data_IF_022540065275
#
_entry.id   IF_022540065275
#
_cell.length_a   1.000
_cell.length_b   1.000
_cell.length_c   1.000
_cell.angle_alpha   90.00
_cell.angle_beta   90.00
_cell.angle_gamma   90.00
#
_symmetry.space_group_name_H-M   'P 1'
#
loop_
_entity.id
_entity.type
_entity.pdbx_description
1 polymer ?
#
# COMPACT_ATOMS: atom_id res chain seq x y z
N UNK A 1 40.95 15.99 -11.36
CA UNK A 1 40.27 14.61 -11.30
C UNK A 1 40.18 14.47 -9.52
N UNK A 2 39.32 15.31 -8.89
CA UNK A 2 38.60 15.38 -7.86
C UNK A 2 37.01 15.42 -7.81
N UNK A 3 36.45 14.75 -8.50
CA UNK A 3 35.17 15.01 -8.07
C UNK A 3 34.29 14.05 -8.05
N UNK A 4 35.03 12.41 -8.35
CA UNK A 4 34.03 11.51 -8.03
C UNK A 4 34.15 10.49 -6.51
N UNK A 5 34.23 11.39 -6.00
CA UNK A 5 34.42 10.91 -3.92
C UNK A 5 33.41 11.04 -3.24
N UNK A 6 32.74 12.10 -4.18
CA UNK A 6 31.75 12.71 -2.82
C UNK A 6 30.40 13.01 -3.05
N UNK A 7 30.18 12.00 -4.13
CA UNK A 7 28.57 11.37 -4.08
C UNK A 7 28.23 9.98 -3.69
N UNK A 8 29.29 9.24 -2.93
CA UNK A 8 28.96 8.17 -2.14
C UNK A 8 28.95 8.26 -1.36
N UNK A 9 28.98 9.05 -0.62
CA UNK A 9 28.70 9.63 1.34
C UNK A 9 27.54 10.69 1.74
N UNK A 10 26.50 11.11 0.34
CA UNK A 10 25.66 11.58 1.29
C UNK A 10 24.37 10.83 1.02
N UNK A 11 24.34 8.77 0.81
CA UNK A 11 23.18 8.52 1.05
C UNK A 11 23.20 7.85 2.38
N UNK A 12 24.21 8.04 3.21
CA UNK A 12 23.80 7.39 4.64
C UNK A 12 23.45 8.31 5.72
N UNK A 13 22.13 8.32 6.13
CA UNK A 13 21.35 9.06 7.45
C UNK A 13 20.19 9.69 6.58
N UNK A 14 19.54 8.75 5.60
CA UNK A 14 17.71 9.45 5.75
C UNK A 14 16.98 8.66 6.95
N UNK A 15 16.36 9.04 7.35
CA UNK A 15 16.26 8.09 9.07
C UNK A 15 14.98 7.23 8.46
N UNK A 16 14.62 6.02 9.06
CA UNK A 16 13.87 4.90 9.21
C UNK A 16 12.51 5.97 9.85
N UNK A 17 12.43 7.55 9.81
CA UNK A 17 11.28 8.02 10.89
C UNK A 17 10.19 8.46 9.48
N UNK A 18 10.23 7.59 8.17
CA UNK A 18 9.26 8.39 7.22
C UNK A 18 8.16 6.77 6.51
N UNK A 19 7.79 6.32 7.84
CA UNK A 19 6.81 5.53 7.45
C UNK A 19 5.92 5.37 8.19
N UNK A 20 4.69 5.84 7.55
CA UNK A 20 2.95 6.06 7.92
C UNK A 20 2.68 4.23 8.03
N UNK A 21 2.55 4.02 9.19
CA UNK A 21 1.89 2.32 9.25
C UNK A 21 0.41 2.85 9.67
N UNK A 22 -0.39 2.00 8.30
CA UNK A 22 -1.95 1.96 8.76
C UNK A 22 -2.36 0.60 8.62
N UNK A 23 -3.03 -0.06 10.20
CA UNK A 23 -3.19 -1.18 11.00
C UNK A 23 -4.75 -1.55 10.29
N UNK A 24 -5.28 -1.89 9.17
CA UNK A 24 -6.71 -2.08 8.60
C UNK A 24 -7.64 -2.72 9.50
N UNK A 25 -7.00 -3.53 10.15
CA UNK A 25 -8.11 -4.55 11.42
C UNK A 25 -8.44 -3.38 12.95
N UNK A 26 -7.06 -2.51 13.08
CA UNK A 26 -7.42 -1.34 14.07
C UNK A 26 -8.51 -0.60 13.91
N UNK A 27 -8.29 0.06 12.24
CA UNK A 27 -9.52 1.24 11.83
C UNK A 27 -10.33 0.30 11.67
N UNK A 28 -10.93 -0.83 11.22
CA UNK A 28 -12.18 -1.78 11.12
C UNK A 28 -13.19 -1.65 12.15
N UNK A 29 -12.26 -2.00 13.17
CA UNK A 29 -12.27 -1.98 14.80
C UNK A 29 -13.29 -0.67 15.33
N UNK A 30 -12.48 0.10 14.90
CA UNK A 30 -12.81 1.61 15.10
C UNK A 30 -14.34 2.29 15.13
N UNK A 31 -13.92 2.04 13.97
CA UNK A 31 -15.89 1.58 12.63
C UNK A 31 -16.37 1.04 13.09
N UNK A 32 -16.46 0.73 14.29
CA UNK A 32 -17.32 -0.53 14.50
C UNK A 32 -18.22 -1.47 13.78
N UNK A 33 -17.35 -1.48 12.54
CA UNK A 33 -17.85 -2.52 11.99
C UNK A 33 -17.40 -4.54 12.01
N UNK A 34 -16.67 -4.21 12.67
CA UNK A 34 -15.63 -5.76 13.25
C UNK A 34 -15.87 -6.27 14.81
N UNK A 35 -17.26 -6.14 15.66
CA UNK A 35 -17.67 -6.51 16.81
C UNK A 35 -18.07 -7.69 17.12
N UNK A 36 -18.14 -8.07 15.84
CA UNK A 36 -18.07 -9.63 15.25
C UNK A 36 -17.44 -10.03 14.52
N UNK A 37 -16.39 -11.21 14.54
CA UNK A 37 -15.40 -11.61 13.41
C UNK A 37 -16.54 -11.62 12.06
N UNK A 38 -16.69 -10.69 11.22
CA UNK A 38 -17.12 -11.10 9.99
C UNK A 38 -15.50 -11.30 9.24
N UNK A 39 -14.94 -12.68 8.68
CA UNK A 39 -14.27 -12.43 8.29
C UNK A 39 -13.71 -12.20 6.96
N UNK A 40 -14.67 -11.77 6.29
CA UNK A 40 -15.19 -10.65 4.68
C UNK A 40 -15.36 -9.28 4.74
N UNK A 41 -14.39 -8.98 4.45
CA UNK A 41 -14.59 -7.43 4.52
C UNK A 41 -15.07 -7.43 3.13
N UNK A 42 -16.40 -6.36 2.59
CA UNK A 42 -16.69 -6.01 1.51
C UNK A 42 -16.82 -4.28 1.21
N UNK A 43 -17.29 -4.26 -0.07
CA UNK A 43 -17.67 -2.62 -0.17
C UNK A 43 -18.38 -1.57 1.09
N UNK A 44 -19.10 -1.82 1.77
CA UNK A 44 -19.70 -1.07 2.71
C UNK A 44 -18.39 -0.62 3.91
N UNK A 45 -17.34 -1.82 3.72
CA UNK A 45 -15.72 -1.77 4.21
C UNK A 45 -14.95 -1.06 4.44
N UNK A 46 -14.82 -1.04 2.83
CA UNK A 46 -14.03 -0.72 2.54
C UNK A 46 -13.93 0.94 1.86
N UNK A 47 -15.15 1.55 1.98
CA UNK A 47 -15.54 2.92 2.05
C UNK A 47 -15.71 3.46 3.26
N UNK A 48 -15.60 2.68 4.25
CA UNK A 48 -15.33 3.40 5.90
C UNK A 48 -13.70 3.64 6.29
N UNK A 49 -13.21 2.58 5.81
CA UNK A 49 -11.45 2.38 6.01
C UNK A 49 -10.58 3.38 4.75
N UNK A 50 -11.16 3.22 3.83
CA UNK A 50 -10.60 4.54 2.86
C UNK A 50 -11.05 5.92 3.48
N UNK A 51 -12.17 6.45 3.77
CA UNK A 51 -12.29 7.54 4.41
C UNK A 51 -11.62 7.90 5.63
N UNK A 52 -11.57 6.73 6.60
CA UNK A 52 -10.29 6.90 8.03
C UNK A 52 -8.76 6.71 7.38
N UNK A 53 -8.47 6.63 6.22
CA UNK A 53 -7.49 6.28 5.74
C UNK A 53 -6.52 7.47 5.23
N UNK A 54 -8.07 8.42 4.46
CA UNK A 54 -8.02 10.11 3.94
C UNK A 54 -7.70 10.95 5.13
N UNK A 55 -8.34 10.64 6.35
CA UNK A 55 -8.27 11.36 7.95
C UNK A 55 -6.54 11.37 7.96
N UNK A 56 -5.85 10.15 8.08
CA UNK A 56 -4.51 10.00 8.61
C UNK A 56 -3.62 10.61 7.12
N UNK A 57 -3.74 10.65 6.12
CA UNK A 57 -3.12 11.24 4.80
C UNK A 57 -3.07 12.43 4.87
N UNK A 58 -3.82 12.70 5.91
CA UNK A 58 -3.75 14.76 6.21
C UNK A 58 -2.40 15.10 6.98
N UNK A 59 -1.40 14.15 7.23
CA UNK A 59 -0.56 14.14 8.28
C UNK A 59 0.99 13.87 7.42
N UNK A 60 0.71 13.15 5.85
CA UNK A 60 1.85 12.84 5.27
C UNK A 60 2.76 13.49 4.87
N UNK A 61 4.32 13.29 4.51
CA UNK A 61 5.24 14.35 4.46
C UNK A 61 5.41 13.48 3.19
N UNK A 62 6.42 14.50 2.37
CA UNK A 62 6.50 14.12 0.61
C UNK A 62 7.41 12.91 1.03
N UNK A 63 7.43 11.76 -0.07
CA UNK A 63 7.85 10.60 -0.56
C UNK A 63 7.97 9.25 0.84
N UNK A 64 6.90 9.94 1.61
CA UNK A 64 6.51 9.00 2.34
C UNK A 64 5.51 7.27 2.25
N UNK A 65 6.37 6.43 2.84
CA UNK A 65 5.91 4.80 2.36
C UNK A 65 4.96 4.77 3.73
N UNK A 66 3.82 4.53 2.61
CA UNK A 66 2.27 4.08 3.21
C UNK A 66 1.95 2.75 3.13
N UNK A 67 2.72 2.16 4.95
CA UNK A 67 2.04 0.31 4.87
C UNK A 67 0.81 0.19 5.45
N UNK A 68 0.29 -0.81 4.45
CA UNK A 68 -0.85 -0.66 4.51
C UNK A 68 -0.97 -2.39 5.63
N UNK A 69 -1.41 -2.67 6.80
CA UNK A 69 -0.64 -4.02 7.11
C UNK A 69 -2.49 -4.45 7.28
N UNK A 70 -2.42 -5.59 6.68
CA UNK A 70 -3.24 -7.03 6.59
C UNK A 70 -3.57 -7.97 7.54
N UNK A 71 -2.76 -7.67 8.89
CA UNK A 71 -2.84 -8.22 9.98
C UNK A 71 -4.10 -8.72 10.33
N UNK A 72 -4.97 -9.82 10.83
CA UNK A 72 -5.90 -10.55 11.16
C UNK A 72 -6.93 -10.52 10.03
N UNK A 73 -6.36 -10.29 8.88
CA UNK A 73 -7.44 -10.14 7.77
C UNK A 73 -7.36 -10.70 7.03
N UNK A 74 -8.65 -11.89 7.20
CA UNK A 74 -9.13 -13.25 6.50
C UNK A 74 -9.48 -13.00 5.32
N UNK A 75 -10.09 -12.55 4.76
CA UNK A 75 -10.44 -12.49 3.44
C UNK A 75 -10.99 -10.89 2.88
N UNK A 76 -10.81 -10.53 1.70
CA UNK A 76 -11.42 -9.02 1.52
C UNK A 76 -12.48 -10.04 -0.24
N UNK A 77 -13.33 -8.93 -0.22
CA UNK A 77 -14.25 -9.50 -1.72
C UNK A 77 -13.78 -7.96 -2.57
N UNK A 78 -13.81 -8.61 -4.07
CA UNK A 78 -13.51 -7.70 -5.14
C UNK A 78 -13.77 -6.32 -4.80
N UNK A 79 -15.38 -6.23 -4.59
CA UNK A 79 -15.55 -4.48 -3.83
C UNK A 79 -14.81 -3.85 -3.20
N UNK A 80 -14.37 -4.57 -1.85
CA UNK A 80 -13.52 -3.80 -1.20
C UNK A 80 -12.28 -3.37 -1.17
N UNK A 81 -11.72 -4.24 -2.37
CA UNK A 81 -10.54 -4.05 -3.28
C UNK A 81 -11.13 -2.12 -4.10
N UNK A 82 -11.81 -2.33 -5.07
CA UNK A 82 -12.23 -1.25 -6.09
C UNK A 82 -12.53 -0.11 -5.02
N UNK A 83 -12.98 -0.24 -3.91
CA UNK A 83 -13.56 1.33 -2.85
C UNK A 83 -12.68 1.33 -1.85
N UNK A 84 -11.32 0.85 -1.79
CA UNK A 84 -10.75 1.35 -0.70
C UNK A 84 -8.90 0.85 -1.48
N UNK A 85 -8.64 -0.11 -2.22
CA UNK A 85 -7.02 -0.05 -2.99
C UNK A 85 -6.81 0.60 -3.91
N UNK A 86 -7.94 0.43 -5.35
CA UNK A 86 -7.83 1.11 -5.99
C UNK A 86 -7.69 2.55 -5.75
N UNK A 87 -8.99 2.79 -5.07
CA UNK A 87 -8.51 4.94 -5.11
C UNK A 87 -7.26 5.00 -4.29
N UNK A 88 -7.03 4.65 -3.45
CA UNK A 88 -5.93 4.59 -2.53
C UNK A 88 -4.48 4.82 -3.37
N UNK A 89 -4.50 3.73 -4.30
CA UNK A 89 -3.35 3.78 -5.29
C UNK A 89 -3.55 4.78 -6.33
N UNK A 90 -4.73 5.05 -6.86
CA UNK A 90 -4.98 6.45 -7.86
C UNK A 90 -4.81 7.53 -6.87
N UNK A 91 -4.59 7.43 -5.45
CA UNK A 91 -4.54 8.89 -4.91
C UNK A 91 -3.06 9.03 -4.70
N UNK A 92 -2.25 7.85 -4.56
CA UNK A 92 -0.85 7.97 -3.77
C UNK A 92 -0.31 8.80 -5.29
N UNK A 93 -0.65 8.75 -6.59
CA UNK A 93 -0.20 9.37 -8.07
C UNK A 93 -0.51 10.81 -7.80
N UNK A 94 -2.10 11.10 -7.66
CA UNK A 94 -2.93 12.42 -7.40
C UNK A 94 -2.89 13.73 -6.25
N UNK A 95 -1.72 12.87 -5.91
CA UNK A 95 -2.25 13.82 -4.63
C UNK A 95 -0.69 14.62 -4.31
N UNK A 96 -1.59 16.06 -4.42
CA UNK A 96 -0.23 17.11 -4.04
C UNK A 96 1.22 16.71 -3.22
N UNK A 97 1.18 15.98 -2.73
CA UNK A 97 2.13 15.26 -2.24
C UNK A 97 1.85 13.66 -2.35
N UNK A 98 3.12 13.08 -3.67
CA UNK A 98 2.97 11.60 -3.71
C UNK A 98 3.56 11.30 -2.54
N UNK A 99 2.81 9.89 -2.41
CA UNK A 99 3.64 9.10 -1.66
C UNK A 99 3.71 7.43 -2.29
N UNK A 100 4.06 6.53 -1.68
CA UNK A 100 4.39 5.32 -2.17
C UNK A 100 3.55 4.44 -0.91
N UNK A 101 2.85 2.89 -1.44
CA UNK A 101 2.26 2.28 -0.35
C UNK A 101 2.76 0.80 -0.26
N UNK A 102 2.62 0.22 0.37
CA UNK A 102 3.50 -0.86 0.50
C UNK A 102 2.21 -1.35 1.62
N UNK A 103 1.64 -3.34 0.96
CA UNK A 103 0.49 -3.97 1.33
C UNK A 103 1.50 -5.28 2.00
N UNK A 104 1.55 -4.96 3.53
CA UNK A 104 1.91 -6.20 4.26
C UNK A 104 0.93 -7.43 5.01
N UNK A 105 1.27 -8.39 5.11
CA UNK A 105 0.95 -9.38 5.76
C UNK A 105 -0.55 -9.60 4.99
N UNK A 106 -0.70 -9.58 3.92
CA UNK A 106 -1.77 -9.91 3.26
C UNK A 106 -1.62 -11.48 3.07
N UNK A 107 -2.98 -11.90 3.38
CA UNK A 107 -3.52 -13.46 2.65
C UNK A 107 -3.22 -13.52 1.22
N UNK A 108 -2.98 -15.52 1.00
CA UNK A 108 -3.06 -15.24 -0.67
C UNK A 108 -3.76 -15.06 -1.09
N UNK A 109 -5.23 -15.14 -0.13
CA UNK A 109 -6.53 -15.16 -1.00
C UNK A 109 -6.38 -13.68 -1.22
N UNK A 110 -6.36 -12.72 -0.49
CA UNK A 110 -6.53 -11.53 -0.58
C UNK A 110 -5.22 -10.67 -1.39
N UNK A 111 -4.04 -11.42 -1.93
CA UNK A 111 -3.39 -11.24 -3.08
C UNK A 111 -4.08 -11.21 -3.91
N UNK A 112 -4.67 -12.84 -4.16
CA UNK A 112 -5.29 -12.85 -6.00
C UNK A 112 -6.42 -11.86 -6.15
N UNK A 113 -7.15 -11.65 -5.22
CA UNK A 113 -8.22 -10.72 -5.52
C UNK A 113 -7.75 -9.31 -5.90
N UNK A 114 -6.63 -8.95 -4.72
CA UNK A 114 -6.63 -7.67 -5.18
C UNK A 114 -5.36 -7.63 -6.78
N UNK A 115 -4.73 -8.99 -6.87
CA UNK A 115 -4.25 -8.63 -8.55
C UNK A 115 -5.02 -8.72 -9.24
N UNK A 116 -6.40 -9.87 -9.36
CA UNK A 116 -7.22 -9.78 -10.14
C UNK A 116 -8.20 -8.45 -10.53
N UNK A 117 -8.35 -7.36 -9.39
CA UNK A 117 -9.00 -6.70 -9.96
C UNK A 117 -8.14 -4.96 -10.38
N UNK A 118 -6.86 -5.48 -9.98
CA UNK A 118 -5.82 -4.15 -10.53
C UNK A 118 -5.63 -4.68 -12.07
N UNK A 119 -5.86 -6.13 -11.92
CA UNK A 119 -5.14 -6.32 -13.64
C UNK A 119 -6.52 -5.98 -14.48
N UNK A 120 -7.73 -6.12 -14.09
CA UNK A 120 -8.76 -5.55 -15.23
C UNK A 120 -8.88 -3.98 -14.98
N UNK A 121 -8.12 -3.36 -14.37
CA UNK A 121 -8.22 -1.67 -14.39
C UNK A 121 -7.88 -1.36 -15.79
N UNK A 122 -8.45 -0.42 -16.85
CA UNK A 122 -8.14 -0.47 -18.06
C UNK A 122 -6.74 0.42 -18.10
N UNK A 123 -6.31 0.94 -17.81
CA UNK A 123 -4.62 1.77 -17.65
C UNK A 123 -4.13 0.53 -16.94
N UNK A 124 -2.91 0.41 -16.90
CA UNK A 124 -2.22 -0.22 -16.20
C UNK A 124 -1.17 1.03 -15.48
N UNK A 125 -1.65 1.22 -14.58
CA UNK A 125 -1.23 2.29 -13.81
C UNK A 125 0.18 1.92 -12.59
N UNK A 126 1.70 2.50 -12.57
CA UNK A 126 2.43 2.07 -12.02
C UNK A 126 1.78 2.10 -10.57
N UNK A 127 1.51 0.89 -10.30
CA UNK A 127 1.40 0.41 -8.74
C UNK A 127 2.52 -0.01 -7.78
N UNK A 128 3.84 0.44 -7.56
CA UNK A 128 4.64 -0.31 -6.41
C UNK A 128 3.60 -1.04 -5.20
N UNK A 129 3.58 -1.62 -4.96
CA UNK A 129 2.67 -2.89 -4.07
C UNK A 129 3.84 -3.78 -3.30
N UNK A 130 4.46 -3.40 -2.37
CA UNK A 130 5.53 -4.79 -2.05
C UNK A 130 4.64 -5.24 -1.03
N UNK A 131 4.99 -6.80 -1.17
CA UNK A 131 4.56 -7.74 0.02
C UNK A 131 5.56 -8.31 0.55
N UNK A 132 5.46 -8.59 1.89
CA UNK A 132 6.30 -9.18 2.32
C UNK A 132 6.90 -10.35 2.98
N UNK A 133 5.89 -11.15 1.95
CA UNK A 133 6.35 -12.66 1.61
C UNK A 133 7.79 -13.08 0.51
N UNK A 134 8.45 -13.22 0.82
CA UNK A 134 9.48 -14.09 -0.34
C UNK A 134 8.11 -15.00 -0.80
N UNK A 135 7.51 -14.47 -1.83
CA UNK A 135 6.93 -15.07 -2.45
C UNK A 135 7.82 -16.40 -3.67
N UNK A 136 7.42 -17.36 -3.61
CA UNK A 136 8.15 -18.04 -4.28
C UNK A 136 8.31 -17.69 -5.92
N UNK A 137 7.98 -16.59 -6.25
CA UNK A 137 8.55 -15.72 -7.57
C UNK A 137 8.96 -14.29 -7.14
N UNK A 138 9.18 -14.05 -6.11
CA UNK A 138 9.83 -12.93 -5.77
C UNK A 138 8.78 -11.46 -5.76
N UNK A 139 9.95 -10.66 -5.34
CA UNK A 139 8.70 -9.01 -5.32
C UNK A 139 8.19 -8.62 -6.43
N UNK A 140 6.46 -8.72 -6.08
CA UNK A 140 5.74 -8.74 -6.97
C UNK A 140 5.25 -7.24 -7.07
N UNK A 141 6.27 -6.36 -7.82
CA UNK A 141 5.24 -5.30 -8.70
C UNK A 141 4.01 -5.28 -8.71
N UNK A 142 2.66 -4.77 -8.25
CA UNK A 142 1.40 -5.03 -9.06
C UNK A 142 1.38 -3.82 -10.12
N UNK A 143 2.29 -3.46 -11.12
CA UNK A 143 2.55 -3.07 -12.05
C UNK A 143 4.02 -2.60 -13.06
N UNK A 144 3.63 -1.72 -13.81
CA UNK A 144 5.00 -1.60 -14.42
C UNK A 144 6.17 -0.82 -13.71
N UNK A 145 7.33 -1.38 -13.12
CA UNK A 145 8.23 -0.65 -12.32
C UNK A 145 9.38 -0.48 -12.98
N UNK A 146 10.39 0.50 -13.00
CA UNK A 146 11.80 0.79 -13.81
C UNK A 146 12.66 0.65 -13.08
N UNK A 147 13.70 0.43 -13.68
CA UNK A 147 14.55 0.15 -12.69
C UNK A 147 15.29 0.65 -11.47
N UNK A 148 15.13 2.39 -11.72
CA UNK A 148 15.70 3.02 -10.79
C UNK A 148 14.39 2.90 -9.44
N UNK A 149 13.21 2.94 -9.73
CA UNK A 149 12.06 2.19 -8.35
C UNK A 149 12.31 0.90 -7.76
N UNK A 150 13.14 0.15 -8.28
CA UNK A 150 13.53 -1.33 -7.52
C UNK A 150 14.75 -0.82 -6.82
N UNK A 151 15.33 -0.02 -6.68
CA UNK A 151 16.40 0.36 -5.99
C UNK A 151 16.41 1.13 -4.49
N UNK A 152 15.31 1.72 -4.91
CA UNK A 152 14.59 2.24 -3.66
C UNK A 152 13.63 1.19 -2.66
N UNK A 153 13.75 -0.48 -2.91
CA UNK A 153 12.86 -1.16 -2.12
C UNK A 153 13.69 -1.70 -1.44
#
# INVERSE_FOLDING_TARGET
MIAHLFLALSFQSHSLDEIMVIEIKKLATSVAVTRKSTDLFTRYVGKLLFQKILEKLKHLVEHEVVVIDFDGIRSVDASFVDECIVPLLELSQTNTIPFYIKLINITDNVEYIVHQVIGMAKEQKRYIVMTDRLCKNGCHALGSISEMEKDII
#
